data_IF_540029696646
#
_entry.id   IF_540029696646
#
_cell.length_a   1.000
_cell.length_b   1.000
_cell.length_c   1.000
_cell.angle_alpha   90.00
_cell.angle_beta   90.00
_cell.angle_gamma   90.00
#
_symmetry.space_group_name_H-M   'P 1'
#
loop_
_entity.id
_entity.type
_entity.pdbx_description
1 polymer ?
#
# COMPACT_ATOMS: atom_id res chain seq x y z
N UNK A 1 18.92 -1.95 -30.54
CA UNK A 1 17.97 -2.34 -29.38
C UNK A 1 18.93 -3.17 -28.62
N UNK A 2 19.97 -3.14 -27.91
CA UNK A 2 20.76 -3.90 -26.88
C UNK A 2 20.31 -3.64 -25.81
N UNK A 3 19.73 -5.22 -25.07
CA UNK A 3 19.29 -5.09 -23.73
C UNK A 3 20.27 -5.58 -23.18
N UNK A 4 20.54 -4.48 -22.07
CA UNK A 4 21.26 -4.37 -20.73
C UNK A 4 20.85 -5.62 -20.02
N UNK A 5 21.81 -6.40 -19.61
CA UNK A 5 21.97 -7.93 -18.64
C UNK A 5 22.11 -7.24 -17.30
N UNK A 6 20.83 -7.36 -16.69
CA UNK A 6 21.02 -6.97 -15.01
C UNK A 6 21.61 -7.89 -13.86
N UNK A 7 22.44 -8.67 -14.73
CA UNK A 7 23.06 -10.08 -14.34
C UNK A 7 24.40 -9.96 -13.65
N UNK A 8 25.24 -8.94 -14.36
CA UNK A 8 26.62 -8.10 -13.71
C UNK A 8 26.16 -8.02 -12.45
N UNK A 9 26.40 -8.71 -11.24
CA UNK A 9 26.57 -8.09 -10.03
C UNK A 9 25.51 -8.28 -8.99
N UNK A 10 24.71 -9.00 -9.13
CA UNK A 10 23.88 -9.84 -8.29
C UNK A 10 24.33 -11.48 -7.47
N UNK A 11 25.43 -11.63 -8.45
CA UNK A 11 26.09 -12.92 -8.18
C UNK A 11 27.12 -12.79 -6.70
N UNK A 12 27.45 -11.60 -6.28
CA UNK A 12 28.01 -11.88 -5.24
C UNK A 12 26.88 -11.81 -4.10
N UNK A 13 25.86 -11.35 -3.99
CA UNK A 13 24.59 -12.06 -2.96
C UNK A 13 24.31 -13.07 -2.42
N UNK A 14 24.24 -14.03 -3.75
CA UNK A 14 23.50 -15.43 -4.03
C UNK A 14 24.67 -16.44 -3.85
N UNK A 15 25.87 -16.20 -3.37
CA UNK A 15 27.19 -16.99 -4.02
C UNK A 15 27.29 -17.64 -2.12
N UNK A 16 26.48 -17.71 -1.37
CA UNK A 16 26.88 -18.53 -0.04
C UNK A 16 25.78 -19.07 0.39
N UNK A 17 24.59 -18.94 0.45
CA UNK A 17 23.08 -19.00 1.04
C UNK A 17 22.64 -20.01 0.65
N UNK A 18 22.94 -21.16 -0.55
CA UNK A 18 22.00 -21.89 -1.44
C UNK A 18 22.43 -23.15 -0.66
N UNK A 19 23.04 -24.02 -0.12
CA UNK A 19 23.63 -25.38 -0.43
C UNK A 19 23.07 -26.17 0.90
N UNK A 20 21.29 -26.01 1.59
CA UNK A 20 21.46 -26.93 2.52
C UNK A 20 19.80 -27.27 3.10
N UNK A 21 18.83 -26.77 2.34
CA UNK A 21 17.48 -26.99 2.00
C UNK A 21 16.61 -26.37 1.86
N UNK A 22 16.15 -26.52 0.34
CA UNK A 22 15.13 -26.31 -0.80
C UNK A 22 15.07 -27.05 -1.30
N UNK A 23 13.98 -28.39 -0.98
CA UNK A 23 13.03 -29.26 -1.77
C UNK A 23 12.68 -29.31 -3.27
N UNK A 24 13.89 -30.33 -3.65
CA UNK A 24 13.44 -31.23 -4.74
C UNK A 24 12.50 -31.58 -5.85
N UNK A 25 11.63 -30.80 -5.50
CA UNK A 25 10.44 -30.67 -6.45
C UNK A 25 9.72 -29.08 -6.61
N UNK A 26 10.90 -28.38 -7.20
CA UNK A 26 9.93 -27.25 -8.58
C UNK A 26 10.59 -27.35 -9.55
N UNK A 27 9.58 -27.40 -10.73
CA UNK A 27 10.27 -27.92 -11.74
C UNK A 27 11.35 -26.88 -12.35
N UNK A 28 12.11 -26.01 -12.33
CA UNK A 28 12.98 -25.48 -12.71
C UNK A 28 14.56 -26.04 -12.88
N UNK A 29 14.77 -27.39 -12.56
CA UNK A 29 16.27 -27.70 -12.75
C UNK A 29 16.22 -28.80 -13.82
N UNK A 30 16.22 -28.16 -14.86
CA UNK A 30 16.57 -29.49 -16.19
C UNK A 30 18.01 -29.25 -16.70
N UNK A 31 19.26 -30.06 -16.19
CA UNK A 31 20.19 -30.26 -16.18
C UNK A 31 20.47 -29.52 -17.31
N UNK A 32 21.66 -28.40 -17.60
CA UNK A 32 22.22 -28.60 -19.02
C UNK A 32 23.71 -29.39 -19.50
N UNK A 33 23.44 -29.60 -20.86
CA UNK A 33 24.65 -30.36 -21.33
C UNK A 33 25.75 -29.00 -22.16
N UNK A 34 27.08 -28.59 -21.35
CA UNK A 34 28.04 -28.46 -22.11
C UNK A 34 28.09 -27.74 -23.46
N UNK A 35 28.71 -26.83 -23.81
CA UNK A 35 29.83 -26.33 -25.20
C UNK A 35 30.41 -24.76 -24.98
N UNK A 36 31.41 -25.14 -25.46
CA UNK A 36 32.45 -23.45 -25.67
C UNK A 36 32.54 -23.01 -26.93
N UNK A 37 32.72 -21.32 -26.81
CA UNK A 37 33.37 -20.54 -27.95
C UNK A 37 32.68 -20.44 -29.43
N UNK A 38 32.95 -19.22 -30.23
CA UNK A 38 33.55 -18.39 -30.45
C UNK A 38 33.14 -16.96 -31.08
N UNK A 39 33.82 -15.67 -31.31
CA UNK A 39 33.84 -14.27 -31.90
C UNK A 39 33.12 -13.97 -33.22
N UNK A 40 33.35 -12.50 -33.06
CA UNK A 40 32.63 -11.49 -34.13
C UNK A 40 32.40 -10.22 -33.78
N UNK A 41 32.51 -8.99 -33.82
CA UNK A 41 33.20 -7.69 -34.79
C UNK A 41 32.20 -6.83 -35.79
N UNK A 42 32.05 -5.03 -35.83
CA UNK A 42 32.28 -4.43 -36.24
C UNK A 42 30.75 -3.87 -36.80
N UNK A 43 30.26 -2.09 -36.96
CA UNK A 43 30.80 -1.26 -36.93
C UNK A 43 29.81 -0.30 -36.85
N UNK A 44 30.07 0.99 -36.81
CA UNK A 44 29.58 2.10 -36.98
C UNK A 44 27.80 2.79 -37.21
N UNK A 45 27.82 3.99 -36.53
CA UNK A 45 27.25 5.32 -36.85
C UNK A 45 25.90 5.50 -36.84
N UNK A 46 25.80 6.66 -35.26
CA UNK A 46 25.39 8.24 -35.90
C UNK A 46 25.50 8.71 -34.79
N UNK A 47 25.80 10.45 -34.17
CA UNK A 47 25.44 11.06 -33.93
C UNK A 47 24.48 11.63 -33.93
N UNK A 48 23.77 11.61 -32.53
CA UNK A 48 23.08 12.87 -32.06
C UNK A 48 23.89 13.70 -30.95
N UNK A 49 24.37 14.51 -30.55
CA UNK A 49 24.33 15.04 -29.18
C UNK A 49 23.51 15.98 -28.59
N UNK A 50 23.27 14.91 -27.30
CA UNK A 50 23.09 15.89 -26.15
C UNK A 50 22.79 14.65 -25.18
N UNK A 51 23.16 13.51 -25.10
CA UNK A 51 22.92 12.20 -24.57
C UNK A 51 23.19 12.04 -23.20
N UNK A 52 23.19 13.40 -22.57
CA UNK A 52 24.11 13.98 -20.80
C UNK A 52 23.17 14.61 -20.18
N UNK A 53 22.14 15.39 -20.74
CA UNK A 53 21.40 16.43 -20.09
C UNK A 53 19.84 16.04 -19.81
N UNK A 54 19.70 15.05 -19.60
CA UNK A 54 18.10 14.47 -19.60
C UNK A 54 17.62 15.38 -18.06
N UNK A 55 18.69 15.48 -16.78
CA UNK A 55 18.69 16.15 -15.86
C UNK A 55 18.32 17.27 -15.74
N UNK A 56 19.21 18.26 -16.97
CA UNK A 56 18.90 19.64 -17.76
C UNK A 56 17.75 19.68 -18.28
N UNK A 57 17.10 19.29 -18.93
CA UNK A 57 16.13 18.81 -19.53
C UNK A 57 14.63 18.65 -18.82
N UNK A 58 15.08 17.70 -17.73
CA UNK A 58 13.48 17.37 -16.80
C UNK A 58 13.69 18.76 -16.38
N UNK A 59 14.86 19.43 -15.83
CA UNK A 59 15.01 21.07 -15.02
C UNK A 59 14.41 22.02 -15.90
N UNK A 60 14.29 21.93 -17.00
CA UNK A 60 13.86 23.02 -17.53
C UNK A 60 12.27 22.70 -17.97
N UNK A 61 11.85 21.24 -18.25
CA UNK A 61 10.58 21.14 -18.22
C UNK A 61 10.04 21.44 -16.57
N UNK A 62 10.32 20.84 -15.53
CA UNK A 62 10.31 21.46 -14.76
C UNK A 62 10.02 22.88 -14.39
N UNK A 63 10.69 23.56 -14.69
CA UNK A 63 11.01 25.11 -14.45
C UNK A 63 9.73 25.58 -14.94
N UNK A 64 9.64 25.06 -15.98
CA UNK A 64 8.63 25.85 -17.15
C UNK A 64 7.06 25.87 -16.54
N UNK A 65 7.32 24.50 -15.66
CA UNK A 65 5.79 24.14 -15.43
C UNK A 65 5.21 24.77 -14.18
N UNK A 66 6.51 25.07 -13.48
CA UNK A 66 6.29 25.80 -12.06
C UNK A 66 6.13 27.46 -12.34
N UNK A 67 6.86 27.88 -13.31
CA UNK A 67 6.63 29.42 -13.90
C UNK A 67 5.40 29.49 -14.32
N UNK A 68 4.51 28.48 -15.02
CA UNK A 68 2.99 28.39 -15.71
C UNK A 68 2.09 28.21 -14.76
N UNK A 69 2.32 27.72 -13.60
CA UNK A 69 1.53 27.61 -12.02
C UNK A 69 1.56 28.70 -11.17
N UNK A 70 2.47 28.70 -11.57
CA UNK A 70 2.93 30.02 -10.15
C UNK A 70 2.40 31.63 -10.80
N UNK A 71 2.70 31.76 -12.41
CA UNK A 71 2.07 32.81 -13.18
C UNK A 71 0.77 33.01 -13.13
N UNK A 72 -0.16 31.63 -12.76
CA UNK A 72 -1.91 31.56 -13.12
C UNK A 72 -2.38 31.51 -11.72
N UNK A 73 -1.47 31.25 -10.69
CA UNK A 73 -1.72 31.70 -9.21
C UNK A 73 -1.52 32.99 -8.48
N UNK A 74 -0.62 33.74 -9.46
CA UNK A 74 -0.32 35.47 -9.38
C UNK A 74 -1.18 35.83 -9.71
N UNK A 75 -1.24 35.54 -11.28
CA UNK A 75 -3.27 36.01 -12.13
C UNK A 75 -4.40 36.17 -11.43
N UNK A 76 -4.56 35.21 -10.80
CA UNK A 76 -5.70 34.69 -9.54
C UNK A 76 -5.66 34.93 -8.88
N UNK A 77 -4.67 35.45 -7.95
CA UNK A 77 -4.35 36.40 -6.86
C UNK A 77 -4.40 37.95 -7.00
N UNK A 78 -3.83 38.43 -8.35
CA UNK A 78 -3.94 39.74 -8.29
C UNK A 78 -5.85 40.18 -9.14
N UNK A 79 -6.96 39.07 -9.58
CA UNK A 79 -7.64 39.41 -9.77
C UNK A 79 -8.56 39.48 -8.31
N UNK A 80 -8.37 39.43 -7.63
CA UNK A 80 -9.20 38.97 -6.44
C UNK A 80 -8.51 40.28 -5.24
N UNK A 81 -8.02 41.25 -5.19
CA UNK A 81 -7.80 42.53 -4.81
C UNK A 81 -8.83 43.47 -4.96
N UNK A 82 -9.87 42.43 -4.54
CA UNK A 82 -10.82 44.22 -4.24
C UNK A 82 -10.87 43.97 -2.55
N UNK A 83 -10.43 45.25 -1.80
CA UNK A 83 -10.95 45.00 -0.29
C UNK A 83 -12.33 45.27 0.00
N UNK A 84 -13.08 43.99 0.61
CA UNK A 84 -14.35 44.28 1.10
C UNK A 84 -14.28 43.60 1.93
N UNK A 85 -14.06 44.24 3.50
CA UNK A 85 -13.84 43.69 4.83
C UNK A 85 -15.30 43.28 5.04
N UNK A 86 -15.48 41.90 6.30
CA UNK A 86 -16.59 41.32 6.51
C UNK A 86 -15.87 39.75 6.94
N UNK A 87 -15.50 39.68 8.50
CA UNK A 87 -15.85 38.04 8.95
C UNK A 87 -15.96 37.01 8.35
N UNK A 88 -15.38 35.97 8.38
CA UNK A 88 -15.16 34.89 6.94
C UNK A 88 -15.69 33.84 8.15
N UNK A 89 -16.79 33.46 8.58
CA UNK A 89 -17.88 32.22 8.62
C UNK A 89 -17.50 31.24 7.09
N UNK A 90 -16.35 30.64 6.87
CA UNK A 90 -16.36 29.87 5.86
C UNK A 90 -17.26 28.59 6.27
N UNK A 91 -18.43 28.75 5.10
CA UNK A 91 -19.29 27.83 4.61
C UNK A 91 -18.82 27.15 3.93
N UNK A 92 -18.56 25.87 4.47
CA UNK A 92 -18.29 24.35 3.87
C UNK A 92 -19.00 23.89 2.63
N UNK A 93 -17.98 24.49 1.26
CA UNK A 93 -18.35 24.21 0.41
C UNK A 93 -18.19 22.47 -0.06
N UNK A 94 -19.97 22.25 -0.10
CA UNK A 94 -20.08 20.47 -0.63
C UNK A 94 -18.93 20.36 -1.54
N UNK A 95 -18.36 19.14 -1.25
CA UNK A 95 -17.02 18.64 -2.30
C UNK A 95 -17.86 17.76 -3.01
N UNK A 96 -17.59 17.40 -4.59
CA UNK A 96 -18.49 16.74 -5.19
C UNK A 96 -18.27 15.61 -4.93
N UNK A 97 -18.52 14.38 -4.75
CA UNK A 97 -18.29 12.26 -4.60
C UNK A 97 -16.78 12.52 -5.47
N UNK A 98 -15.82 12.00 -5.18
CA UNK A 98 -14.69 11.59 -5.96
C UNK A 98 -15.15 10.29 -6.72
N UNK A 99 -14.97 10.15 -8.18
CA UNK A 99 -15.15 8.88 -8.71
C UNK A 99 -14.34 8.95 -9.83
N UNK A 100 -14.07 7.76 -9.97
CA UNK A 100 -13.07 7.48 -11.63
C UNK A 100 -11.27 7.59 -10.95
N UNK A 101 -10.27 7.67 -12.30
CA UNK A 101 -9.11 7.90 -12.14
C UNK A 101 -8.36 8.55 -11.50
N UNK A 102 -9.13 9.85 -11.50
CA UNK A 102 -8.71 10.83 -9.77
C UNK A 102 -8.87 10.19 -8.35
N UNK A 103 -9.91 9.34 -8.36
CA UNK A 103 -10.06 8.68 -6.75
C UNK A 103 -9.02 7.71 -6.91
N UNK A 104 -8.42 7.19 -7.96
CA UNK A 104 -7.11 6.67 -7.81
C UNK A 104 -6.57 6.81 -8.13
N UNK A 105 -5.74 7.55 -8.85
CA UNK A 105 -4.42 8.69 -8.80
C UNK A 105 -3.97 9.13 -7.01
N UNK A 106 -5.45 9.82 -6.44
CA UNK A 106 -5.20 10.11 -5.47
C UNK A 106 -5.18 8.85 -4.10
N UNK A 107 -6.01 8.24 -4.54
CA UNK A 107 -5.32 6.97 -3.41
C UNK A 107 -4.02 6.43 -3.62
N UNK A 108 -3.29 6.70 -5.10
CA UNK A 108 -2.04 6.24 -5.19
C UNK A 108 -1.16 7.27 -4.49
N UNK A 109 -1.39 8.61 -4.70
CA UNK A 109 -0.61 9.79 -4.37
C UNK A 109 -0.69 9.91 -2.86
N UNK A 110 -2.08 9.60 -2.11
CA UNK A 110 -2.23 10.10 -1.13
C UNK A 110 -3.12 8.76 -0.54
N UNK A 111 -2.04 8.05 0.01
CA UNK A 111 -1.94 6.11 0.29
C UNK A 111 -3.27 6.51 2.18
N UNK A 112 -3.23 7.71 2.81
CA UNK A 112 -3.97 7.93 3.16
C UNK A 112 -5.52 7.76 3.54
N UNK A 113 -6.45 8.49 2.97
CA UNK A 113 -7.41 8.21 2.41
C UNK A 113 -8.42 7.14 2.08
N UNK A 114 -7.71 6.03 1.92
CA UNK A 114 -8.35 4.58 1.52
C UNK A 114 -9.06 4.24 2.89
N UNK A 115 -10.51 4.72 3.58
CA UNK A 115 -11.21 4.38 4.43
C UNK A 115 -11.61 2.91 4.65
N UNK A 116 -10.79 2.07 4.57
CA UNK A 116 -11.23 0.71 5.20
C UNK A 116 -12.28 0.93 6.33
N UNK A 117 -13.24 0.49 6.58
CA UNK A 117 -14.28 0.50 7.64
C UNK A 117 -13.90 -0.10 8.86
N UNK A 118 -12.34 0.07 9.67
CA UNK A 118 -12.13 -0.42 10.63
C UNK A 118 -13.18 -0.42 11.52
N UNK A 119 -13.81 -1.40 11.65
CA UNK A 119 -14.79 -1.54 13.07
C UNK A 119 -13.95 -1.26 14.37
N UNK A 120 -14.64 0.17 14.45
CA UNK A 120 -13.60 0.54 15.89
C UNK A 120 -13.42 -0.33 16.91
N UNK A 121 -12.60 -1.18 16.81
CA UNK A 121 -12.36 -2.27 17.98
C UNK A 121 -11.76 -1.72 19.01
N UNK A 122 -12.69 -1.63 20.54
CA UNK A 122 -12.64 -0.73 21.60
C UNK A 122 -11.75 -2.16 22.50
N UNK A 123 -10.31 -1.48 22.77
CA UNK A 123 -9.60 -2.82 23.40
C UNK A 123 -10.13 -2.67 25.08
N UNK A 124 -10.45 -4.16 25.57
CA UNK A 124 -10.97 -4.16 27.13
C UNK A 124 -10.44 -5.34 27.53
N UNK A 125 -9.63 -4.79 29.26
CA UNK A 125 -9.32 -5.40 29.86
C UNK A 125 -9.80 -6.55 30.70
N UNK A 126 -10.10 -7.93 30.33
CA UNK A 126 -10.99 -8.85 31.19
C UNK A 126 -10.33 -9.53 31.96
N UNK A 127 -10.60 -9.77 33.73
CA UNK A 127 -9.62 -10.46 34.38
C UNK A 127 -10.76 -12.32 34.52
N UNK A 128 -9.76 -12.89 33.68
CA UNK A 128 -10.42 -14.20 34.47
C UNK A 128 -10.05 -15.32 35.32
N UNK A 129 -10.37 -16.03 35.51
CA UNK A 129 -9.70 -17.08 36.58
C UNK A 129 -8.92 -18.27 35.51
N UNK A 130 -8.17 -18.67 36.55
CA UNK A 130 -6.44 -19.15 35.65
C UNK A 130 -7.52 -20.29 34.92
N UNK A 131 -8.23 -20.75 35.71
CA UNK A 131 -8.60 -22.29 35.52
C UNK A 131 -9.78 -22.12 34.42
N UNK A 132 -10.46 -21.04 34.18
CA UNK A 132 -11.29 -20.86 32.51
C UNK A 132 -10.62 -20.49 31.53
N UNK A 133 -9.46 -19.26 32.17
CA UNK A 133 -8.34 -19.16 30.83
C UNK A 133 -7.64 -20.42 29.83
N UNK A 134 -7.32 -21.49 31.12
CA UNK A 134 -6.92 -22.39 29.99
C UNK A 134 -7.71 -23.60 29.48
N UNK A 135 -8.93 -23.67 29.79
CA UNK A 135 -10.08 -23.84 28.93
C UNK A 135 -9.93 -23.18 27.39
N UNK A 136 -10.58 -21.64 27.96
CA UNK A 136 -10.80 -21.14 26.72
C UNK A 136 -9.47 -21.50 25.45
N UNK A 137 -8.34 -21.02 26.33
CA UNK A 137 -6.88 -21.62 25.71
C UNK A 137 -6.90 -22.92 24.61
N UNK A 138 -7.36 -24.15 25.56
CA UNK A 138 -7.54 -25.51 25.42
C UNK A 138 -8.54 -25.18 23.86
N UNK A 139 -9.48 -24.56 23.99
CA UNK A 139 -10.74 -24.63 23.05
C UNK A 139 -10.53 -23.78 21.67
N UNK A 140 -9.63 -22.58 21.94
CA UNK A 140 -9.13 -21.78 20.40
C UNK A 140 -7.84 -22.65 20.34
N UNK A 141 -6.84 -23.65 20.77
CA UNK A 141 -5.83 -24.32 20.05
C UNK A 141 -6.86 -25.44 19.11
N UNK A 142 -8.17 -26.15 19.61
CA UNK A 142 -8.60 -26.89 18.92
C UNK A 142 -9.53 -26.44 17.67
N UNK A 143 -9.94 -25.49 17.78
CA UNK A 143 -10.64 -24.84 16.61
C UNK A 143 -9.43 -23.88 15.73
N UNK A 144 -8.56 -23.97 16.05
CA UNK A 144 -7.72 -22.64 15.18
C UNK A 144 -7.72 -20.96 15.46
N UNK A 145 -8.66 -21.00 15.92
CA UNK A 145 -9.45 -19.60 16.22
C UNK A 145 -8.56 -18.69 17.19
N UNK A 146 -9.12 -17.21 17.34
CA UNK A 146 -8.40 -16.32 18.07
C UNK A 146 -9.35 -16.20 19.66
N UNK A 147 -8.38 -16.15 20.56
CA UNK A 147 -9.52 -16.25 21.66
C UNK A 147 -10.12 -15.14 21.66
N UNK A 148 -10.04 -14.05 21.00
CA UNK A 148 -11.06 -12.69 21.21
C UNK A 148 -12.45 -13.12 20.35
N UNK A 149 -12.26 -14.08 19.20
CA UNK A 149 -13.03 -14.33 18.39
C UNK A 149 -14.66 -14.93 19.21
N UNK A 150 -13.45 -16.16 19.74
CA UNK A 150 -14.36 -17.22 20.36
C UNK A 150 -14.99 -16.50 21.80
N UNK A 151 -14.62 -15.31 22.36
CA UNK A 151 -14.98 -14.63 23.26
C UNK A 151 -16.22 -14.07 22.98
N UNK A 152 -16.02 -12.82 21.51
CA UNK A 152 -16.75 -12.29 21.02
C UNK A 152 -18.33 -13.66 20.47
N UNK A 153 -18.01 -14.63 20.00
CA UNK A 153 -19.34 -15.77 20.02
C UNK A 153 -20.07 -16.40 21.07
N UNK A 154 -19.43 -15.87 22.86
CA UNK A 154 -19.72 -16.73 24.25
C UNK A 154 -20.77 -15.11 24.35
N UNK A 155 -20.03 -13.89 23.69
CA UNK A 155 -21.12 -13.01 24.63
C UNK A 155 -22.33 -12.60 23.47
N UNK A 156 -22.11 -12.65 21.71
CA UNK A 156 -22.90 -13.42 21.39
C UNK A 156 -24.19 -13.42 21.88
N UNK A 157 -24.05 -15.35 21.86
CA UNK A 157 -25.17 -16.11 22.37
C UNK A 157 -25.22 -15.70 23.46
N UNK A 158 -24.69 -15.01 24.57
CA UNK A 158 -24.96 -14.67 25.49
C UNK A 158 -26.21 -13.17 25.63
N UNK A 159 -25.87 -12.58 24.92
CA UNK A 159 -26.35 -11.24 24.54
C UNK A 159 -28.41 -11.51 24.17
N UNK A 160 -28.08 -12.71 22.74
CA UNK A 160 -29.15 -13.47 22.52
C UNK A 160 -30.39 -14.28 23.54
N UNK A 161 -29.72 -15.11 24.11
CA UNK A 161 -29.99 -16.17 25.27
C UNK A 161 -30.97 -14.46 26.67
N UNK A 162 -30.23 -13.76 26.96
CA UNK A 162 -30.78 -12.61 27.82
C UNK A 162 -31.41 -11.68 26.97
N UNK A 163 -31.49 -11.57 25.67
CA UNK A 163 -32.78 -10.89 25.11
C UNK A 163 -34.24 -11.75 24.53
N UNK A 164 -34.29 -12.45 24.84
CA UNK A 164 -34.77 -13.89 24.80
C UNK A 164 -35.70 -14.07 25.78
N UNK A 165 -34.96 -14.34 27.15
CA UNK A 165 -35.39 -14.70 28.60
C UNK A 165 -35.49 -13.41 29.24
N UNK A 166 -35.13 -11.91 28.88
CA UNK A 166 -36.03 -10.99 29.57
C UNK A 166 -37.15 -10.23 28.73
N UNK A 167 -37.16 -10.16 27.30
CA UNK A 167 -38.41 -9.94 26.71
C UNK A 167 -39.52 -11.24 27.13
N UNK A 168 -38.89 -11.98 27.73
CA UNK A 168 -40.37 -12.49 28.09
C UNK A 168 -40.83 -11.52 29.33
N UNK A 169 -39.90 -11.55 30.01
CA UNK A 169 -40.74 -9.99 31.69
C UNK A 169 -41.04 -9.16 31.61
N UNK A 170 -41.00 -8.18 30.36
CA UNK A 170 -41.47 -7.21 30.13
C UNK A 170 -42.90 -7.38 29.21
N UNK A 171 -43.60 -8.36 28.82
CA UNK A 171 -44.45 -8.90 28.10
C UNK A 171 -46.02 -8.80 28.71
#
# INVERSE_FOLDING_TARGET
>A
MSKKRFTEGLESLFGEAAEDTLQENSPLLSRTEKREAPKSRDEESSKRSSAKDFSSDLQAFLEHAFEESVEEQLEQRKQKRTPISGSAQVKKRHRKPLTGLDALIRSTIEPGSMRIEQKSAKRITLTFDPEKLEKLKAIARRERTYLRDIIDEIVAEFLDEYETKKGEEEA
#
